data_IF_114354660759
#
_entry.id   IF_114354660759
#
_cell.length_a   1.000
_cell.length_b   1.000
_cell.length_c   1.000
_cell.angle_alpha   90.00
_cell.angle_beta   90.00
_cell.angle_gamma   90.00
#
_symmetry.space_group_name_H-M   'P 1'
#
loop_
_entity.id
_entity.type
_entity.pdbx_description
1 polymer ?
#
# COMPACT_ATOMS: atom_id res chain seq x y z
N UNK A 1 -7.24 -3.96 25.76
CA UNK A 1 -6.23 -2.67 25.58
C UNK A 1 -7.03 -2.09 25.34
N UNK A 2 -6.48 -0.97 25.35
CA UNK A 2 -7.14 0.67 25.07
C UNK A 2 -6.09 1.25 23.83
N UNK A 3 -6.99 1.38 22.96
CA UNK A 3 -6.42 1.73 21.66
C UNK A 3 -7.13 2.99 20.52
N UNK A 4 -6.73 3.93 19.92
CA UNK A 4 -7.89 4.93 19.05
C UNK A 4 -8.23 4.06 18.01
N UNK A 5 -9.21 3.36 18.02
CA UNK A 5 -9.78 2.57 16.29
C UNK A 5 -9.95 3.67 15.76
N UNK A 6 -9.26 3.39 13.92
CA UNK A 6 -9.19 3.90 13.13
C UNK A 6 -11.23 4.37 12.66
N UNK A 7 -11.95 3.16 13.14
CA UNK A 7 -13.62 3.61 12.95
C UNK A 7 -14.03 4.82 13.76
N UNK A 8 -13.17 5.37 14.74
CA UNK A 8 -13.65 6.85 15.85
C UNK A 8 -13.13 7.75 15.06
N UNK A 9 -12.60 7.73 14.02
CA UNK A 9 -11.63 9.10 13.79
C UNK A 9 -12.71 9.42 12.29
N UNK A 10 -12.82 10.82 12.34
CA UNK A 10 -13.26 11.59 10.64
C UNK A 10 -11.57 11.17 10.51
N UNK A 11 -11.88 10.75 8.76
CA UNK A 11 -10.55 10.20 8.03
C UNK A 11 -11.08 11.54 6.67
N UNK A 12 -12.33 12.23 6.65
CA UNK A 12 -12.91 12.58 5.78
C UNK A 12 -11.44 13.68 4.72
N UNK A 13 -11.02 13.64 3.37
CA UNK A 13 -9.82 14.38 3.01
C UNK A 13 -8.84 14.67 3.66
N UNK A 14 -8.77 13.55 4.77
CA UNK A 14 -7.44 13.27 5.47
C UNK A 14 -6.08 12.76 4.67
N UNK A 15 -5.27 12.94 4.75
CA UNK A 15 -3.88 11.89 4.33
C UNK A 15 -3.77 10.76 5.59
N UNK A 16 -4.19 9.45 4.84
CA UNK A 16 -4.12 8.07 6.22
C UNK A 16 -3.55 6.96 5.64
N UNK A 17 -1.56 6.99 6.38
CA UNK A 17 -1.06 6.28 5.95
C UNK A 17 -0.94 4.68 7.03
N UNK A 18 -1.33 3.89 6.39
CA UNK A 18 -1.53 2.13 6.58
C UNK A 18 -0.33 1.66 6.85
N UNK A 19 0.43 0.88 7.39
CA UNK A 19 1.29 -0.07 7.33
C UNK A 19 0.37 -1.74 7.38
N UNK A 20 0.68 -2.09 6.34
CA UNK A 20 -0.59 -3.31 5.76
C UNK A 20 1.05 -4.72 5.90
N UNK A 21 0.10 -5.92 6.33
CA UNK A 21 0.91 -7.20 6.24
C UNK A 21 0.25 -7.81 4.63
N UNK A 22 1.41 -6.90 3.77
CA UNK A 22 1.24 -7.45 1.92
C UNK A 22 2.54 -8.15 1.96
N UNK A 23 3.46 -9.19 2.58
CA UNK A 23 4.48 -10.30 2.59
C UNK A 23 3.71 -11.43 1.95
N UNK A 24 3.74 -11.55 0.89
CA UNK A 24 2.93 -12.51 0.26
C UNK A 24 3.58 -13.90 -0.42
N UNK A 25 3.39 -14.94 -1.36
CA UNK A 25 4.42 -15.70 -2.23
C UNK A 25 4.68 -14.79 -3.39
N UNK A 26 5.14 -15.40 -3.84
CA UNK A 26 5.25 -14.38 -5.40
C UNK A 26 6.38 -15.30 -5.78
N UNK A 27 5.66 -16.18 -7.42
CA UNK A 27 6.70 -16.76 -8.63
C UNK A 27 6.66 -16.35 -9.84
N UNK A 28 7.31 -16.29 -10.68
CA UNK A 28 7.38 -15.64 -11.93
C UNK A 28 6.38 -14.33 -12.07
N UNK A 29 6.60 -13.46 -10.96
CA UNK A 29 6.13 -11.95 -11.07
C UNK A 29 5.00 -11.71 -10.61
N UNK A 30 4.73 -13.11 -10.44
CA UNK A 30 3.02 -12.86 -9.36
C UNK A 30 2.59 -13.81 -8.26
N UNK A 31 1.78 -13.34 -7.69
CA UNK A 31 1.18 -13.43 -6.52
C UNK A 31 0.57 -14.86 -6.83
N UNK A 32 1.27 -15.87 -5.98
CA UNK A 32 0.43 -17.57 -5.78
C UNK A 32 -0.44 -17.46 -4.42
N UNK A 33 -0.38 -16.48 -3.59
CA UNK A 33 -1.96 -16.49 -2.53
C UNK A 33 -1.63 -15.17 -2.03
N UNK A 34 -2.68 -14.80 -2.17
CA UNK A 34 -3.43 -13.35 -1.86
C UNK A 34 -4.24 -13.21 -0.25
N UNK A 35 -3.60 -13.96 -0.08
CA UNK A 35 -4.37 -14.23 2.08
C UNK A 35 -4.43 -13.05 2.35
N UNK A 36 -3.29 -12.81 2.61
CA UNK A 36 -2.85 -11.49 3.32
C UNK A 36 -3.27 -9.99 2.81
N UNK A 37 -2.95 -10.07 1.48
CA UNK A 37 -3.68 -8.58 0.96
C UNK A 37 -5.44 -8.84 1.20
N UNK A 38 -6.00 -10.11 0.72
CA UNK A 38 -7.48 -10.13 1.25
C UNK A 38 -7.68 -9.79 2.79
N UNK A 39 -7.08 -10.10 3.49
CA UNK A 39 -6.75 -10.43 5.14
C UNK A 39 -7.26 -8.40 5.06
N UNK A 40 -6.09 -7.37 4.51
CA UNK A 40 -5.98 -6.21 5.01
C UNK A 40 -6.72 -5.08 3.88
N UNK A 41 -7.39 -5.70 3.25
CA UNK A 41 -8.40 -4.90 2.17
C UNK A 41 -9.53 -4.03 3.11
N UNK A 42 -10.21 -4.73 4.16
CA UNK A 42 -11.70 -4.41 4.71
C UNK A 42 -11.34 -3.25 5.33
N UNK A 43 -10.09 -2.52 6.24
CA UNK A 43 -9.37 -1.53 6.67
C UNK A 43 -9.20 -0.41 5.22
N UNK A 44 -8.39 -0.60 4.50
CA UNK A 44 -8.28 0.14 3.13
C UNK A 44 -9.07 0.98 2.69
N UNK A 45 -10.59 -0.40 2.19
CA UNK A 45 -11.81 0.40 2.07
C UNK A 45 -12.25 0.88 3.06
N UNK A 46 -12.55 0.75 4.40
CA UNK A 46 -13.05 1.61 4.89
C UNK A 46 -12.68 2.72 4.96
N UNK A 47 -10.61 2.88 5.38
CA UNK A 47 -10.67 4.14 4.64
C UNK A 47 -11.08 5.36 3.37
N UNK A 48 -10.71 4.43 2.39
CA UNK A 48 -11.31 5.04 0.72
C UNK A 48 -12.74 5.56 0.90
N UNK A 49 -14.07 4.60 1.28
CA UNK A 49 -15.27 4.80 2.17
C UNK A 49 -15.13 6.08 2.22
N UNK A 50 -14.77 5.94 3.82
CA UNK A 50 -14.36 7.48 4.85
C UNK A 50 -14.27 8.76 3.78
N UNK A 51 -13.83 9.29 2.45
CA UNK A 51 -13.14 9.81 1.82
C UNK A 51 -12.14 9.78 2.04
N UNK A 52 -10.93 9.07 2.64
CA UNK A 52 -9.75 9.27 2.63
C UNK A 52 -8.53 9.60 1.61
N UNK A 53 -7.47 10.34 1.35
CA UNK A 53 -6.45 10.04 1.09
C UNK A 53 -5.43 8.82 0.98
N UNK A 54 -5.76 7.48 0.67
CA UNK A 54 -4.98 6.40 1.05
C UNK A 54 -3.85 6.25 0.53
N UNK A 55 -2.39 5.93 1.41
CA UNK A 55 -1.31 5.49 1.49
C UNK A 55 -0.90 4.16 2.18
N UNK A 56 -0.51 2.98 1.09
CA UNK A 56 -0.21 2.02 2.05
C UNK A 56 0.93 1.24 2.00
N UNK A 57 1.82 0.91 2.59
CA UNK A 57 3.24 0.75 2.71
C UNK A 57 3.11 -0.54 3.54
N UNK A 58 4.14 -1.30 2.93
CA UNK A 58 4.23 -2.87 3.42
C UNK A 58 6.23 -3.35 3.05
N UNK A 59 5.96 -4.64 3.83
CA UNK A 59 7.89 -5.31 3.13
C UNK A 59 7.16 -6.25 2.11
N UNK A 60 7.72 -6.95 1.19
CA UNK A 60 8.02 -8.22 0.96
C UNK A 60 9.11 -8.96 1.13
N UNK A 61 9.17 -10.08 1.21
CA UNK A 61 10.56 -10.76 1.48
C UNK A 61 11.32 -10.31 2.60
N UNK A 62 13.05 -9.94 2.17
CA UNK A 62 14.14 -9.36 3.01
C UNK A 62 14.97 -9.32 1.67
N UNK A 63 14.67 -8.02 1.31
CA UNK A 63 15.98 -7.84 0.87
C UNK A 63 16.78 -7.55 0.96
N UNK A 64 17.73 -6.73 0.32
CA UNK A 64 18.94 -6.31 1.10
C UNK A 64 18.79 -4.93 1.22
N UNK A 65 19.28 -3.71 2.55
CA UNK A 65 18.65 -2.40 2.73
C UNK A 65 19.40 -1.37 1.88
N UNK A 66 18.56 -0.87 0.98
CA UNK A 66 19.10 0.47 0.44
C UNK A 66 19.42 -0.11 -1.47
N UNK A 67 18.49 -1.38 -1.15
CA UNK A 67 19.28 -2.05 -2.81
C UNK A 67 18.10 -2.60 -3.36
N UNK A 68 17.34 -2.22 -4.76
CA UNK A 68 16.30 -2.48 -5.28
C UNK A 68 16.76 -3.59 -6.17
N UNK A 69 15.53 -4.41 -5.96
CA UNK A 69 15.45 -5.79 -6.43
C UNK A 69 13.57 -6.09 -6.92
N UNK A 70 13.94 -6.01 -8.15
CA UNK A 70 12.57 -6.43 -8.85
C UNK A 70 11.86 -7.54 -8.34
N UNK A 71 12.46 -9.60 -7.92
CA UNK A 71 11.93 -9.98 -7.15
C UNK A 71 10.80 -9.54 -5.85
N UNK A 72 11.87 -8.90 -5.01
CA UNK A 72 11.19 -8.06 -3.70
C UNK A 72 10.28 -6.81 -3.66
N UNK A 73 9.57 -6.44 -5.42
CA UNK A 73 8.71 -5.10 -5.95
C UNK A 73 7.59 -5.36 -5.22
N UNK A 74 6.58 -4.27 -4.77
CA UNK A 74 5.25 -4.95 -4.21
C UNK A 74 4.49 -4.46 -5.75
N UNK A 75 4.94 -4.51 -6.57
CA UNK A 75 4.18 -4.15 -8.23
C UNK A 75 3.32 -5.68 -8.12
N UNK A 76 3.45 -6.67 -7.99
CA UNK A 76 2.70 -7.65 -8.39
C UNK A 76 1.69 -7.41 -7.06
N UNK A 77 1.57 -7.27 -5.71
CA UNK A 77 0.95 -6.96 -4.91
C UNK A 77 0.04 -5.80 -5.24
N UNK A 78 0.17 -4.37 -5.76
CA UNK A 78 -0.40 -3.52 -6.23
C UNK A 78 -1.65 -3.64 -7.15
N UNK A 79 -0.76 -4.83 -8.47
CA UNK A 79 -1.86 -5.20 -9.79
C UNK A 79 -3.37 -6.13 -8.72
N UNK A 80 -2.64 -7.20 -7.70
CA UNK A 80 -4.03 -8.07 -7.10
C UNK A 80 -4.71 -7.15 -6.34
N UNK A 81 -4.48 -5.64 -5.47
CA UNK A 81 -5.19 -4.62 -5.22
C UNK A 81 -5.81 -4.31 -6.23
N UNK A 82 -5.48 -3.69 -7.01
CA UNK A 82 -6.42 -3.60 -8.30
C UNK A 82 -7.12 -3.93 -8.79
N UNK A 83 -6.94 -4.84 -8.99
CA UNK A 83 -8.58 -6.22 -9.54
C UNK A 83 -9.09 -6.13 -8.28
N UNK A 84 -8.97 -6.19 -7.11
CA UNK A 84 -9.78 -6.45 -5.54
C UNK A 84 -10.89 -5.43 -5.61
N UNK A 85 -9.80 -4.15 -5.90
CA UNK A 85 -10.73 -2.56 -5.70
C UNK A 85 -11.41 -2.04 -6.89
N UNK A 86 -11.55 -2.88 -7.89
CA UNK A 86 -11.65 -2.55 -9.87
C UNK A 86 -11.32 -0.98 -9.69
N UNK A 87 -10.46 -1.04 -9.30
CA UNK A 87 -9.66 1.40 -9.24
C UNK A 87 -7.99 0.54 -9.76
N UNK A 88 -7.57 1.35 -10.44
CA UNK A 88 -6.09 1.63 -10.39
C UNK A 88 -5.33 1.76 -8.93
N UNK A 89 -4.24 0.64 -8.62
CA UNK A 89 -3.42 1.09 -7.44
C UNK A 89 -2.50 1.51 -8.43
N UNK A 90 -1.54 2.89 -7.94
CA UNK A 90 -0.40 3.02 -8.63
C UNK A 90 1.02 2.74 -7.34
N UNK A 91 1.87 1.96 -7.86
CA UNK A 91 2.94 1.72 -6.92
C UNK A 91 3.91 2.97 -7.28
N UNK A 92 4.23 3.75 -6.27
CA UNK A 92 5.14 4.60 -5.88
C UNK A 92 6.53 4.22 -5.31
N UNK A 93 7.54 4.51 -6.08
CA UNK A 93 9.11 3.46 -5.70
C UNK A 93 10.05 4.85 -4.94
N UNK A 94 10.24 5.68 -4.99
CA UNK A 94 11.01 6.75 -4.64
C UNK A 94 10.12 7.32 -3.45
N UNK A 95 9.78 7.03 -2.81
CA UNK A 95 8.63 7.89 -1.94
C UNK A 95 9.29 8.53 -0.40
N UNK A 96 10.31 8.16 -0.53
CA UNK A 96 11.74 8.81 0.47
C UNK A 96 11.79 10.19 0.47
N UNK A 97 11.93 11.84 0.93
CA UNK A 97 12.92 12.71 0.78
C UNK A 97 14.63 12.45 0.82
N UNK A 98 15.21 13.01 -0.08
CA UNK A 98 14.82 13.85 -1.17
C UNK A 98 14.86 13.49 -2.58
N UNK A 99 14.74 12.21 -2.51
CA UNK A 99 14.14 11.60 -3.98
C UNK A 99 12.95 11.16 -4.27
N UNK A 100 12.35 11.60 -3.68
CA UNK A 100 11.00 11.57 -4.44
C UNK A 100 10.31 12.79 -5.14
N UNK A 101 10.02 12.34 -6.26
CA UNK A 101 9.11 13.93 -7.37
C UNK A 101 8.03 14.74 -6.06
N UNK A 102 7.95 15.51 -6.33
CA UNK A 102 7.31 16.39 -6.01
C UNK A 102 5.75 16.17 -5.61
N UNK A 103 5.10 15.58 -6.99
CA UNK A 103 3.61 14.82 -7.10
C UNK A 103 3.48 13.78 -6.50
N UNK A 104 4.48 12.74 -6.27
CA UNK A 104 4.85 11.15 -6.20
C UNK A 104 3.76 10.60 -5.39
N UNK A 105 3.66 11.58 -4.05
CA UNK A 105 2.59 11.44 -3.07
C UNK A 105 1.46 12.29 -3.31
N UNK A 106 1.10 11.96 -4.57
CA UNK A 106 -0.44 13.15 -4.77
C UNK A 106 -1.25 11.99 -4.77
N UNK A 107 -2.32 12.09 -3.79
CA UNK A 107 -3.57 11.52 -3.57
C UNK A 107 -5.09 12.04 -3.70
N UNK A 108 -5.72 11.78 -4.30
CA UNK A 108 -7.07 12.40 -4.35
C UNK A 108 -8.27 11.72 -3.01
N UNK A 109 -9.04 12.47 -2.74
CA UNK A 109 -10.02 12.08 -1.93
C UNK A 109 -10.55 10.73 -2.27
N UNK A 110 -10.72 9.69 -1.59
CA UNK A 110 -11.13 7.99 -1.88
C UNK A 110 -10.13 7.57 -2.98
N UNK A 111 -8.85 7.87 -3.43
CA UNK A 111 -7.87 7.03 -4.02
C UNK A 111 -6.46 6.51 -2.96
N UNK A 112 -6.54 5.47 -3.52
CA UNK A 112 -5.07 4.79 -3.15
C UNK A 112 -4.02 4.84 -3.73
N UNK A 113 -2.67 4.91 -2.80
CA UNK A 113 -1.23 4.59 -3.58
C UNK A 113 -1.10 3.44 -2.68
N UNK A 114 -0.02 2.45 -3.42
CA UNK A 114 0.89 1.43 -2.41
C UNK A 114 2.44 2.20 -3.12
N UNK A 115 2.91 2.74 -1.57
CA UNK A 115 4.05 2.87 -1.50
C UNK A 115 5.36 1.73 -2.09
N UNK A 116 6.53 1.64 -2.36
CA UNK A 116 7.44 0.66 -2.58
C UNK A 116 7.98 -0.19 -1.44
N UNK A 117 8.27 -1.51 -1.60
CA UNK A 117 8.77 -2.52 -0.32
C UNK A 117 9.31 -1.19 0.98
N UNK A 118 9.11 -0.95 1.76
CA UNK A 118 9.79 -0.45 2.73
C UNK A 118 10.84 -0.76 3.50
N UNK A 119 11.57 -1.98 2.89
CA UNK A 119 12.95 -2.57 2.92
C UNK A 119 13.74 -2.39 2.08
N UNK A 120 13.39 -1.38 0.86
CA UNK A 120 14.68 -0.97 -0.09
C UNK A 120 15.44 0.46 0.45
#
# INVERSE_FOLDING_TARGET
MQFIKMTDLDLKGKRVFIRADLNVPVADGKVTSDARITASMPTIEFALKAGAKVMVTSHLGRPEEGVYSAENSLQPVADVMAEKLGKPVRLVKNWLAPNAPSDSLTVEDGQLILLENCRF
#
